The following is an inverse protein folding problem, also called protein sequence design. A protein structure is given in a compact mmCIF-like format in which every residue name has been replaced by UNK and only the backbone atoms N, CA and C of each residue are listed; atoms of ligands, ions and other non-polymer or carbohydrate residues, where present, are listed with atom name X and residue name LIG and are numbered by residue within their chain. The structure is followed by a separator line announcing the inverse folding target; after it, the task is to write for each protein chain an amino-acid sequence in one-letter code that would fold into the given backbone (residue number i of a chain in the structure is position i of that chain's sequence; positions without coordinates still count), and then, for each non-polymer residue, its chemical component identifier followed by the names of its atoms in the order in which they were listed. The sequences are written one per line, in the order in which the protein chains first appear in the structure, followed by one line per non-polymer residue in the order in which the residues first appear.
data_IF_606701442213
#
_entry.id   IF_606701442213
#
_cell.length_a   1.000
_cell.length_b   1.000
_cell.length_c   1.000
_cell.angle_alpha   90.00
_cell.angle_beta   90.00
_cell.angle_gamma   90.00
#
_symmetry.space_group_name_H-M   'P 1'
#
loop_
_entity.id
_entity.type
_entity.pdbx_description
1 polymer ?
#
# COMPACT_ATOMS: atom_id res chain seq x y z
N UNK A 1 -19.43 -15.08 -17.67
CA UNK A 1 -19.66 -14.26 -15.38
C UNK A 1 -18.45 -13.45 -16.08
N UNK A 2 -18.34 -11.78 -15.57
CA UNK A 2 -16.93 -11.36 -15.84
C UNK A 2 -15.92 -11.52 -14.91
N UNK A 3 -14.74 -10.76 -14.59
CA UNK A 3 -13.88 -10.88 -13.95
C UNK A 3 -14.41 -10.03 -12.67
N UNK A 4 -14.92 -8.89 -12.68
CA UNK A 4 -15.30 -7.96 -11.59
C UNK A 4 -16.89 -8.91 -10.91
N UNK A 5 -17.48 -9.63 -11.55
CA UNK A 5 -18.53 -9.96 -11.51
C UNK A 5 -17.83 -10.88 -10.10
N UNK A 6 -17.51 -12.50 -10.68
CA UNK A 6 -16.54 -13.00 -10.10
C UNK A 6 -16.18 -12.86 -8.75
N UNK A 7 -15.49 -11.65 -9.12
CA UNK A 7 -14.86 -10.73 -7.68
C UNK A 7 -15.38 -10.17 -6.39
N UNK A 8 -16.80 -9.65 -7.02
CA UNK A 8 -17.77 -9.19 -6.13
C UNK A 8 -18.36 -10.76 -5.60
N UNK A 9 -18.58 -11.79 -6.20
CA UNK A 9 -19.04 -13.05 -5.42
C UNK A 9 -18.04 -13.33 -4.81
N UNK A 10 -17.18 -13.34 -4.49
CA UNK A 10 -16.11 -13.66 -3.81
C UNK A 10 -14.81 -14.61 -4.01
N UNK A 11 -14.62 -14.67 -5.41
CA UNK A 11 -13.45 -15.55 -6.48
C UNK A 11 -12.06 -15.13 -6.40
N UNK A 12 -12.05 -14.41 -4.80
CA UNK A 12 -10.86 -13.21 -4.86
C UNK A 12 -9.33 -13.95 -5.61
N UNK A 13 -9.12 -15.20 -5.06
CA UNK A 13 -7.71 -15.37 -5.50
C UNK A 13 -7.79 -16.17 -6.68
N UNK A 14 -8.93 -16.75 -7.24
CA UNK A 14 -8.84 -17.11 -8.91
C UNK A 14 -9.08 -15.96 -9.48
N UNK A 15 -9.86 -14.99 -9.51
CA UNK A 15 -9.43 -13.76 -10.70
C UNK A 15 -8.64 -12.87 -10.37
N UNK A 16 -7.72 -12.80 -9.39
CA UNK A 16 -6.25 -12.36 -9.18
C UNK A 16 -5.44 -13.72 -10.08
N UNK A 17 -5.37 -14.66 -10.05
CA UNK A 17 -5.00 -15.48 -10.73
C UNK A 17 -5.18 -15.39 -12.58
N UNK A 18 -6.36 -15.66 -12.67
CA UNK A 18 -6.31 -15.11 -14.08
C UNK A 18 -6.32 -13.90 -14.68
N UNK A 19 -6.34 -12.96 -13.90
CA UNK A 19 -6.08 -10.89 -13.96
C UNK A 19 -4.64 -11.23 -14.38
N UNK A 20 -3.51 -12.02 -13.55
CA UNK A 20 -2.02 -12.21 -13.23
C UNK A 20 -1.60 -13.11 -14.32
N UNK A 21 -2.56 -14.07 -15.35
CA UNK A 21 -2.12 -14.89 -16.14
C UNK A 21 -2.40 -14.23 -17.78
N UNK A 22 -3.43 -12.93 -17.66
CA UNK A 22 -3.34 -11.71 -18.75
C UNK A 22 -2.24 -11.28 -19.14
N UNK A 23 -1.08 -10.82 -17.86
CA UNK A 23 -0.17 -10.11 -17.85
C UNK A 23 -1.04 -8.41 -18.35
N UNK A 24 0.38 -7.88 -19.19
CA UNK A 24 0.15 -6.86 -20.36
C UNK A 24 -1.29 -6.35 -20.92
N UNK A 25 -1.65 -8.06 -21.32
CA UNK A 25 -2.95 -7.92 -22.17
C UNK A 25 -4.10 -7.55 -21.42
N UNK A 26 -3.92 -7.06 -20.11
CA UNK A 26 -4.82 -6.68 -19.25
C UNK A 26 -5.22 -5.37 -19.94
N UNK A 27 -4.50 -4.77 -20.67
CA UNK A 27 -4.89 -3.42 -21.06
C UNK A 27 -5.33 -3.20 -22.36
N UNK A 28 -5.30 -4.45 -22.98
CA UNK A 28 -6.11 -4.93 -24.33
C UNK A 28 -8.21 -4.27 -23.60
N UNK A 29 -8.20 -3.26 -25.04
CA UNK A 29 -9.72 -3.00 -25.09
C UNK A 29 -11.10 -4.01 -23.82
N UNK A 30 -11.03 -5.12 -24.55
CA UNK A 30 -11.66 -6.36 -23.75
C UNK A 30 -11.53 -6.34 -22.75
N UNK A 31 -10.44 -6.17 -22.11
CA UNK A 31 -10.02 -6.60 -20.74
C UNK A 31 -10.24 -5.56 -19.63
N UNK A 32 -9.87 -4.35 -20.04
CA UNK A 32 -9.64 -2.93 -18.92
C UNK A 32 -10.23 -2.61 -18.17
N UNK A 33 -11.66 -2.46 -19.11
CA UNK A 33 -13.02 -1.82 -17.91
C UNK A 33 -13.21 -2.69 -17.04
N UNK A 34 -13.31 -4.22 -17.19
CA UNK A 34 -13.65 -5.01 -16.33
C UNK A 34 -12.03 -5.18 -15.19
N UNK A 35 -10.92 -5.34 -15.39
CA UNK A 35 -9.70 -5.72 -14.28
C UNK A 35 -9.64 -3.99 -13.84
N UNK A 36 -10.10 -3.17 -14.24
CA UNK A 36 -10.39 -1.87 -13.87
C UNK A 36 -11.03 -1.66 -12.41
N UNK A 37 -12.29 -2.51 -12.54
CA UNK A 37 -13.79 -2.55 -11.80
C UNK A 37 -13.01 -3.14 -10.58
N UNK A 38 -12.17 -4.43 -11.13
CA UNK A 38 -11.90 -5.50 -9.95
C UNK A 38 -10.93 -4.66 -9.00
N UNK A 39 -9.80 -3.83 -9.35
CA UNK A 39 -9.33 -3.42 -8.54
C UNK A 39 -9.79 -1.82 -7.93
N UNK A 40 -10.82 -1.15 -8.81
CA UNK A 40 -11.51 -0.15 -7.92
C UNK A 40 -12.57 -1.24 -6.37
N UNK A 41 -12.98 -2.55 -6.76
CA UNK A 41 -13.93 -2.90 -5.68
C UNK A 41 -12.42 -3.46 -4.51
N UNK A 42 -11.07 -3.95 -5.20
CA UNK A 42 -10.27 -4.38 -4.09
C UNK A 42 -9.32 -2.74 -3.26
N UNK A 43 -9.66 -1.42 -3.89
CA UNK A 43 -9.39 -0.37 -3.02
C UNK A 43 -10.28 0.13 -2.51
N UNK A 44 -11.83 -0.15 -2.49
CA UNK A 44 -12.69 0.18 -2.00
C UNK A 44 -12.76 -0.74 -0.74
N UNK A 45 -12.56 -1.59 -0.58
CA UNK A 45 -12.41 -2.93 0.34
C UNK A 45 -11.05 -2.73 1.20
N UNK A 46 -10.07 -2.33 0.68
CA UNK A 46 -9.08 -2.08 1.30
C UNK A 46 -8.99 -0.81 2.27
N UNK A 47 -9.50 0.43 1.46
CA UNK A 47 -10.39 1.55 2.31
C UNK A 47 -10.87 1.65 3.73
N UNK A 48 -12.19 0.30 3.15
CA UNK A 48 -12.26 0.09 4.70
C UNK A 48 -12.13 -0.42 5.97
N UNK A 49 -11.02 -1.80 5.19
CA UNK A 49 -10.03 -2.08 6.37
C UNK A 49 -9.40 -1.09 7.08
N UNK A 50 -8.80 0.30 6.56
CA UNK A 50 -8.18 0.82 6.76
C UNK A 50 -8.55 1.80 8.27
N UNK A 51 -9.95 2.33 7.43
CA UNK A 51 -10.95 3.57 8.06
C UNK A 51 -10.53 2.23 9.57
N UNK A 52 -11.14 1.24 9.44
CA UNK A 52 -11.87 0.43 10.57
C UNK A 52 -10.76 0.38 11.03
N UNK A 53 -9.04 0.04 11.04
CA UNK A 53 -8.06 -0.26 11.63
C UNK A 53 -7.47 1.32 12.04
N UNK A 54 -7.90 2.54 11.54
CA UNK A 54 -7.40 3.56 12.07
C UNK A 54 -8.34 4.00 13.33
N UNK A 55 -9.52 4.24 12.80
CA UNK A 55 -10.46 4.24 14.36
C UNK A 55 -10.28 3.52 15.28
N UNK A 56 -9.84 2.31 15.42
CA UNK A 56 -10.02 1.16 16.17
C UNK A 56 -8.56 1.77 17.66
N UNK A 57 -7.18 2.39 16.40
CA UNK A 57 -6.44 2.69 16.42
C UNK A 57 -6.28 3.57 17.96
N UNK A 58 -6.79 4.82 16.70
CA UNK A 58 -7.34 5.85 17.91
C UNK A 58 -7.95 6.03 19.17
N UNK A 59 -9.18 5.03 19.05
CA UNK A 59 -10.19 4.99 20.60
C UNK A 59 -9.10 3.96 21.45
N UNK A 60 -8.26 3.49 21.12
CA UNK A 60 -7.36 2.44 22.10
C UNK A 60 -6.70 3.45 22.62
N UNK A 61 -6.21 5.16 22.27
CA UNK A 61 -5.19 6.00 22.49
C UNK A 61 -3.82 5.67 21.89
N UNK A 62 -3.96 4.78 20.90
CA UNK A 62 -2.58 4.96 20.10
C UNK A 62 -2.20 6.22 19.06
N UNK A 63 -1.27 6.50 19.57
CA UNK A 63 -0.42 7.74 18.51
C UNK A 63 0.37 7.68 17.90
N UNK A 64 -0.05 7.63 16.99
CA UNK A 64 0.75 7.96 15.31
C UNK A 64 1.96 8.95 15.27
N UNK A 65 3.08 8.83 14.94
CA UNK A 65 4.21 9.78 14.85
C UNK A 65 5.25 9.48 14.11
N UNK A 66 5.96 10.27 13.88
CA UNK A 66 7.22 10.33 12.65
C UNK A 66 8.15 9.24 13.47
N UNK A 67 9.30 8.75 12.26
CA UNK A 67 10.58 8.59 12.87
C UNK A 67 11.11 9.72 13.22
N UNK A 68 12.50 9.25 13.83
CA UNK A 68 13.47 10.37 14.59
C UNK A 68 13.16 10.41 16.18
N UNK A 69 13.69 11.34 16.46
CA UNK A 69 13.85 11.93 18.05
C UNK A 69 12.89 12.52 18.15
N UNK A 70 12.19 13.37 17.54
CA UNK A 70 11.11 14.58 17.95
C UNK A 70 9.96 14.09 18.08
N UNK A 71 9.04 13.02 17.30
CA UNK A 71 8.63 11.76 17.00
C UNK A 71 6.95 12.66 16.81
N UNK A 72 6.88 13.69 15.48
CA UNK A 72 5.63 14.57 15.69
C UNK A 72 4.51 13.52 15.38
N UNK A 73 3.65 14.00 15.68
CA UNK A 73 2.28 13.32 15.89
C UNK A 73 1.52 13.42 14.50
N UNK A 74 1.39 11.82 13.75
CA UNK A 74 0.62 12.08 12.87
C UNK A 74 -0.80 11.51 13.20
N UNK A 75 -1.62 11.56 11.88
CA UNK A 75 -3.05 10.87 11.45
C UNK A 75 -2.81 9.59 11.11
N UNK A 76 -3.24 8.12 11.40
CA UNK A 76 -2.97 6.94 10.89
C UNK A 76 -3.35 6.70 9.52
N UNK A 77 -4.23 8.00 8.64
CA UNK A 77 -4.67 7.57 7.58
C UNK A 77 -5.56 9.21 7.22
N UNK A 78 -4.81 9.29 5.87
CA UNK A 78 -5.49 10.44 4.88
C UNK A 78 -5.43 10.19 3.57
N UNK A 79 -7.19 9.74 3.90
CA UNK A 79 -8.10 9.59 2.55
C UNK A 79 -7.77 10.30 1.21
N UNK A 80 -7.73 9.79 0.10
CA UNK A 80 -7.80 10.38 -1.12
C UNK A 80 -8.18 11.43 -1.30
N UNK A 81 -7.61 12.28 -1.88
CA UNK A 81 -8.27 14.10 -2.74
C UNK A 81 -8.79 13.71 -3.73
N UNK A 82 -9.21 15.21 -3.91
CA UNK A 82 -9.89 15.34 -5.32
C UNK A 82 -9.19 15.09 -6.70
N UNK A 83 -7.66 15.82 -6.40
CA UNK A 83 -6.62 15.25 -7.24
C UNK A 83 -6.09 14.65 -7.64
N UNK A 84 -6.09 13.26 -6.62
CA UNK A 84 -5.75 12.26 -6.88
C UNK A 84 -5.62 11.00 -8.03
N UNK A 85 -6.60 11.37 -8.58
CA UNK A 85 -7.18 10.84 -10.28
C UNK A 85 -6.04 11.55 -11.04
N UNK A 86 -5.81 12.74 -10.92
CA UNK A 86 -4.28 13.53 -12.02
C UNK A 86 -3.24 12.91 -11.56
N UNK A 87 -2.83 12.69 -10.38
CA UNK A 87 -1.43 12.65 -9.98
C UNK A 87 -1.70 11.47 -10.83
N UNK A 88 -2.07 10.48 -10.29
CA UNK A 88 -2.57 9.07 -11.50
C UNK A 88 -2.18 9.15 -12.87
N UNK A 89 -2.57 9.78 -13.47
CA UNK A 89 -1.74 10.45 -15.16
C UNK A 89 -1.09 10.40 -15.39
N UNK A 90 -0.34 11.67 -14.48
CA UNK A 90 0.92 12.39 -14.07
C UNK A 90 2.13 11.52 -13.82
N UNK A 91 1.87 10.80 -13.11
CA UNK A 91 3.13 9.03 -12.63
C UNK A 91 2.96 8.37 -13.90
N UNK A 92 1.56 8.31 -14.48
CA UNK A 92 1.52 7.03 -15.10
C UNK A 92 2.52 7.98 -17.05
N UNK A 93 2.38 8.54 -16.94
CA UNK A 93 2.88 9.76 -17.91
C UNK A 93 4.99 9.76 -17.88
N UNK A 94 4.90 9.87 -16.85
CA UNK A 94 6.44 10.43 -16.08
C UNK A 94 7.29 9.05 -16.27
N UNK A 95 6.66 8.02 -15.50
CA UNK A 95 6.93 6.72 -15.25
C UNK A 95 6.99 5.47 -16.07
N UNK A 96 5.96 5.67 -17.17
CA UNK A 96 5.49 4.92 -17.99
C UNK A 96 3.89 4.22 -17.15
N UNK A 97 3.73 3.26 -17.73
CA UNK A 97 2.40 2.03 -16.88
C UNK A 97 2.75 1.97 -15.44
N UNK A 98 1.35 2.11 -14.95
CA UNK A 98 1.55 1.80 -13.31
C UNK A 98 0.00 0.43 -13.21
N UNK A 99 0.72 0.05 -12.39
CA UNK A 99 0.02 -1.53 -12.24
C UNK A 99 -2.14 -0.94 -12.09
N UNK A 100 -2.73 -1.43 -12.16
CA UNK A 100 -4.44 -1.20 -11.92
C UNK A 100 -4.21 -0.98 -10.55
N UNK A 101 -4.09 -1.92 -9.59
CA UNK A 101 -4.30 -2.31 -7.98
C UNK A 101 -3.55 -1.03 -7.35
N UNK A 102 -2.50 -0.40 -7.98
CA UNK A 102 -1.65 0.85 -7.27
C UNK A 102 -2.39 2.43 -7.99
N UNK A 103 -2.82 2.04 -9.44
CA UNK A 103 -3.93 3.24 -9.96
C UNK A 103 -4.85 3.70 -8.70
N UNK A 104 -5.62 2.31 -8.87
CA UNK A 104 -6.96 2.04 -7.51
C UNK A 104 -6.43 2.73 -6.18
N UNK A 105 -5.52 2.21 -5.84
CA UNK A 105 -5.04 2.59 -4.29
C UNK A 105 -5.32 3.84 -4.11
N UNK A 106 -4.18 4.72 -5.09
CA UNK A 106 -4.14 6.35 -5.14
C UNK A 106 -5.45 6.62 -5.11
N UNK A 107 -6.21 6.55 -5.85
CA UNK A 107 -7.53 6.83 -6.38
C UNK A 107 -8.49 7.24 -5.33
N UNK A 108 -8.55 6.01 -4.35
CA UNK A 108 -9.60 5.43 -4.06
C UNK A 108 -9.15 5.82 -2.63
N UNK A 109 -8.38 5.59 -2.29
CA UNK A 109 -7.41 4.73 -0.51
C UNK A 109 -7.08 5.95 -0.02
N UNK A 110 -5.61 6.61 -0.46
CA UNK A 110 -4.70 7.36 0.00
C UNK A 110 -3.52 7.03 0.55
N UNK A 111 -2.87 7.87 1.70
CA UNK A 111 -2.03 7.69 2.36
C UNK A 111 -2.21 6.93 3.73
N UNK A 112 -1.55 6.37 4.18
CA UNK A 112 -1.76 4.83 5.41
C UNK A 112 -0.43 5.16 6.59
N UNK A 113 -0.33 5.64 7.58
CA UNK A 113 0.81 5.77 8.27
C UNK A 113 0.41 5.08 9.50
N UNK A 114 0.72 3.74 10.01
CA UNK A 114 0.45 2.58 11.29
C UNK A 114 1.68 3.27 12.02
N UNK A 115 3.03 3.65 12.18
CA UNK A 115 3.92 3.68 12.50
C UNK A 115 3.49 4.68 13.87
N UNK A 116 3.59 4.16 14.76
CA UNK A 116 3.21 4.89 16.56
C UNK A 116 3.54 4.15 17.45
N UNK A 117 3.13 4.79 18.85
CA UNK A 117 3.34 3.82 20.52
C UNK A 117 2.05 3.93 20.84
N UNK A 118 1.93 2.94 21.76
CA UNK A 118 0.89 2.53 22.77
C UNK A 118 1.48 2.07 24.05
N UNK A 119 0.98 2.56 25.19
CA UNK A 119 1.24 2.39 26.46
C UNK A 119 1.27 0.86 27.11
N UNK A 120 0.69 0.17 26.24
CA UNK A 120 0.27 -1.24 26.62
C UNK A 120 0.81 -2.30 25.38
N UNK A 121 1.49 -1.33 24.09
CA UNK A 121 1.77 -2.57 23.32
C UNK A 121 3.45 -1.80 23.15
N UNK A 122 4.11 -2.40 24.15
CA UNK A 122 5.48 -1.73 24.26
C UNK A 122 6.25 -2.30 22.99
N UNK A 123 6.21 -3.31 22.48
CA UNK A 123 6.43 -3.95 21.04
C UNK A 123 6.07 -3.70 19.51
N UNK A 124 4.88 -2.33 19.29
CA UNK A 124 4.76 -2.39 18.46
C UNK A 124 5.37 -1.67 17.42
N UNK A 125 6.41 -1.19 17.65
CA UNK A 125 7.23 -0.72 16.23
C UNK A 125 8.05 -1.20 16.00
N UNK A 126 8.04 -2.63 16.43
CA UNK A 126 9.00 -3.83 15.91
C UNK A 126 7.40 -4.76 15.12
N UNK A 127 7.17 -4.45 14.96
CA UNK A 127 5.74 -4.95 14.21
C UNK A 127 4.90 -4.79 12.59
N UNK A 128 6.50 -3.94 12.05
CA UNK A 128 6.23 -3.60 10.97
C UNK A 128 4.59 -2.95 10.44
N UNK A 129 4.51 -2.36 10.87
CA UNK A 129 3.16 -1.32 10.81
C UNK A 129 2.83 -0.93 9.30
N UNK A 130 1.74 -0.91 9.00
CA UNK A 130 1.35 -0.70 7.45
C UNK A 130 1.61 0.79 6.99
N UNK A 131 2.12 1.14 6.09
CA UNK A 131 2.65 2.47 5.29
C UNK A 131 2.30 2.42 3.84
N UNK A 132 1.26 2.80 3.80
CA UNK A 132 1.64 3.45 1.82
C UNK A 132 1.28 4.71 2.31
N UNK A 133 2.58 5.54 1.43
CA UNK A 133 2.49 6.84 0.98
C UNK A 133 2.95 6.76 -0.53
N UNK A 134 1.86 6.51 -1.81
CA UNK A 134 2.05 7.55 -2.67
C UNK A 134 1.98 9.25 -2.85
N UNK A 135 0.75 9.80 -2.41
CA UNK A 135 0.36 10.66 -2.30
C UNK A 135 1.51 11.63 -1.87
N UNK A 136 2.02 11.41 -0.59
CA UNK A 136 3.20 11.72 0.32
C UNK A 136 1.92 13.12 1.16
N UNK A 137 1.08 13.10 1.60
CA UNK A 137 0.05 13.78 2.29
C UNK A 137 0.85 14.20 3.75
N UNK A 138 1.70 13.51 4.09
CA UNK A 138 2.19 13.82 5.31
C UNK A 138 3.37 14.96 5.37
N UNK A 139 4.19 14.97 3.79
CA UNK A 139 5.07 15.45 3.24
C UNK A 139 5.06 16.93 2.50
N UNK A 140 3.67 17.19 2.14
CA UNK A 140 3.56 18.23 1.15
C UNK A 140 2.55 17.83 0.02
N UNK A 141 2.15 16.60 -0.31
CA UNK A 141 0.94 16.28 -1.08
C UNK A 141 1.87 15.86 -2.54
N UNK A 142 0.81 15.61 -3.13
CA UNK A 142 1.17 15.48 -5.02
C UNK A 142 2.20 15.47 -5.30
N UNK A 143 2.87 17.55 -5.43
CA UNK A 143 3.99 18.25 -5.85
C UNK A 143 4.65 17.74 -4.99
N UNK A 144 5.07 17.43 -4.03
CA UNK A 144 6.24 16.76 -3.81
C UNK A 144 6.41 15.03 -3.56
N UNK A 145 5.56 14.90 -3.60
CA UNK A 145 5.84 13.33 -4.06
C UNK A 145 5.86 12.79 -5.68
N UNK A 146 5.04 13.94 -6.51
CA UNK A 146 5.80 13.66 -8.01
C UNK A 146 7.40 14.00 -7.93
N UNK A 147 7.58 15.43 -7.49
CA UNK A 147 9.53 15.91 -7.41
C UNK A 147 10.09 14.57 -7.46
N UNK A 148 9.67 13.86 -6.49
CA UNK A 148 10.30 12.68 -5.54
C UNK A 148 10.76 11.30 -6.76
N UNK A 149 9.46 10.89 -6.95
CA UNK A 149 9.72 10.01 -7.87
C UNK A 149 10.39 10.14 -9.65
N UNK A 150 9.63 11.55 -9.88
CA UNK A 150 10.34 12.38 -10.77
C UNK A 150 11.79 12.08 -10.86
N UNK A 151 12.41 13.23 -9.85
CA UNK A 151 13.62 12.60 -9.83
C UNK A 151 14.42 11.45 -9.47
N UNK A 152 13.68 10.75 -9.17
CA UNK A 152 14.79 8.98 -8.79
C UNK A 152 14.34 8.64 -9.86
N UNK A 153 13.35 8.63 -10.64
CA UNK A 153 13.12 8.02 -11.88
C UNK A 153 14.44 8.59 -12.91
N UNK A 154 14.43 9.50 -13.08
CA UNK A 154 15.93 10.14 -13.98
C UNK A 154 17.16 9.89 -13.34
N UNK A 155 17.48 9.81 -12.02
CA UNK A 155 18.75 9.22 -11.81
C UNK A 155 18.75 7.65 -11.90
N UNK A 156 17.76 6.72 -11.68
CA UNK A 156 18.01 5.53 -12.06
C UNK A 156 17.82 5.50 -13.79
N UNK A 157 17.42 6.23 -14.82
CA UNK A 157 17.64 6.20 -16.11
C UNK A 157 19.25 7.08 -16.95
N UNK A 158 20.18 7.62 -15.63
CA UNK A 158 21.38 7.47 -15.87
C UNK A 158 21.90 6.73 -15.49
N UNK A 159 21.32 6.13 -14.71
CA UNK A 159 22.66 4.96 -13.78
C UNK A 159 22.26 3.62 -15.10
N UNK A 160 20.89 2.96 -15.00
CA UNK A 160 20.85 2.36 -16.12
C UNK A 160 21.02 1.06 -15.20
N UNK A 161 21.50 0.77 -13.77
CA UNK A 161 21.20 -0.12 -13.11
C UNK A 161 19.70 -0.66 -12.22
N UNK A 162 19.39 -2.42 -12.00
CA UNK A 162 17.75 -2.54 -11.73
C UNK A 162 16.86 -2.55 -12.26
N UNK A 163 15.67 -2.53 -11.50
CA UNK A 163 14.54 -1.96 -12.02
C UNK A 163 14.29 -1.00 -10.75
N UNK A 164 13.88 -0.06 -12.01
CA UNK A 164 13.14 1.31 -11.00
C UNK A 164 12.26 0.55 -10.16
N UNK A 165 11.29 1.45 -9.09
CA UNK A 165 10.35 1.32 -8.01
C UNK A 165 9.82 2.51 -7.49
N UNK A 166 8.44 2.55 -7.08
CA UNK A 166 7.68 3.51 -6.90
C UNK A 166 7.65 2.95 -4.84
N UNK A 167 8.54 3.66 -4.60
CA UNK A 167 8.95 3.78 -2.72
C UNK A 167 7.70 4.05 -2.15
N UNK A 168 6.53 3.51 -1.00
CA UNK A 168 5.89 3.54 -0.82
C UNK A 168 5.61 3.32 0.96
N UNK A 169 6.75 2.72 1.22
CA UNK A 169 6.84 2.94 2.74
C UNK A 169 8.57 2.36 3.14
N UNK A 170 9.23 3.01 4.19
CA UNK A 170 10.11 2.98 4.65
C UNK A 170 10.03 1.53 5.05
N UNK A 171 11.74 0.90 4.94
CA UNK A 171 11.46 -0.64 5.66
C UNK A 171 11.30 -0.84 6.99
N UNK A 172 11.19 -2.35 7.86
CA UNK A 172 10.81 -2.25 8.79
C UNK A 172 11.70 -2.06 10.05
N UNK A 173 12.99 -1.90 9.60
CA UNK A 173 13.81 -1.03 10.42
C UNK A 173 13.29 0.55 10.52
N UNK A 174 13.42 0.89 9.37
CA UNK A 174 13.33 2.52 9.51
C UNK A 174 11.70 2.90 10.24
N UNK A 175 10.86 1.65 10.02
CA UNK A 175 9.56 1.98 10.58
C UNK A 175 9.57 1.62 12.21
N UNK A 176 10.91 0.92 12.47
CA UNK A 176 10.90 0.77 14.12
C UNK A 176 12.32 1.59 14.49
N UNK A 177 11.91 3.18 14.10
CA UNK A 177 13.18 4.01 14.34
C UNK A 177 14.79 3.49 14.51
N UNK A 178 15.25 2.23 13.37
CA UNK A 178 16.26 1.72 13.28
C UNK A 178 16.85 2.55 12.02
N UNK A 179 18.23 2.64 11.66
CA UNK A 179 18.95 3.03 10.16
C UNK A 179 18.77 1.25 9.59
N UNK A 180 17.91 1.45 8.42
CA UNK A 180 17.25 0.33 7.46
C UNK A 180 18.02 0.31 6.48
N UNK A 181 16.88 -0.79 5.53
CA UNK A 181 17.56 -0.71 4.48
C UNK A 181 16.97 -0.21 3.50
N UNK A 182 16.72 -0.43 2.11
CA UNK A 182 15.86 -0.02 0.44
C UNK A 182 14.46 0.02 1.41
N UNK A 183 13.43 1.47 1.06
CA UNK A 183 12.20 1.15 0.77
C UNK A 183 12.00 -0.07 0.54
N UNK A 184 10.53 -0.26 1.07
CA UNK A 184 8.91 -1.01 0.40
C UNK A 184 8.68 -0.47 -1.08
N UNK A 185 8.75 -1.11 -2.23
CA UNK A 185 7.95 0.00 -3.65
C UNK A 185 7.65 -1.24 -4.22
N UNK A 186 6.89 -0.70 -5.28
CA UNK A 186 6.47 -1.09 -6.66
C UNK A 186 6.82 -1.25 -7.79
N UNK A 187 7.39 -2.15 -8.05
CA UNK A 187 7.99 -1.88 -9.64
C UNK A 187 7.45 -1.19 -10.68
N UNK A 188 7.92 -0.38 -11.21
CA UNK A 188 7.53 0.15 -12.79
C UNK A 188 8.41 0.25 -13.37
N UNK A 189 8.03 0.94 -15.08
CA UNK A 189 6.60 0.45 -15.56
C UNK A 189 6.39 -1.03 -15.75
N UNK A 190 5.04 -1.08 -15.00
CA UNK A 190 4.43 -2.44 -15.04
C UNK A 190 2.82 -2.13 -15.73
N UNK A 191 2.09 -2.73 -16.68
CA UNK A 191 1.19 -3.23 -17.29
C UNK A 191 0.13 -4.01 -16.68
N UNK A 192 0.89 -4.49 -15.67
CA UNK A 192 -0.31 -5.90 -15.38
C UNK A 192 -1.47 -5.29 -14.09
N UNK A 193 -2.35 -6.05 -13.98
CA UNK A 193 -3.43 -5.49 -13.20
C UNK A 193 -2.71 -5.61 -11.69
N UNK A 194 -1.91 -6.24 -11.38
CA UNK A 194 -1.42 -6.26 -9.61
C UNK A 194 -0.03 -6.13 -9.80
N UNK A 195 0.24 -5.09 -9.20
CA UNK A 195 1.59 -4.87 -9.04
C UNK A 195 2.50 -5.80 -8.14
N UNK A 196 3.72 -5.65 -8.37
CA UNK A 196 4.99 -6.63 -7.77
C UNK A 196 5.87 -5.71 -6.57
N UNK A 197 5.84 -5.69 -5.26
CA UNK A 197 6.09 -5.41 -4.44
C UNK A 197 7.14 -5.60 -4.08
N UNK A 198 8.56 -5.33 -3.67
CA UNK A 198 9.56 -4.97 -3.51
C UNK A 198 10.05 -4.99 -2.18
N UNK A 199 10.20 -6.06 -1.13
CA UNK A 199 10.54 -5.60 0.23
C UNK A 199 11.86 -5.88 0.88
N UNK A 200 12.80 -5.42 0.16
CA UNK A 200 14.25 -5.55 0.49
C UNK A 200 14.91 -7.17 -0.43
N UNK A 201 14.31 -7.72 -1.32
CA UNK A 201 14.55 -8.59 -1.86
C UNK A 201 13.72 -10.15 -1.99
N UNK A 202 12.68 -9.70 -0.89
CA UNK A 202 11.50 -10.41 -1.24
C UNK A 202 10.50 -9.47 -2.07
N UNK A 203 9.56 -10.69 -2.96
CA UNK A 203 9.19 -10.01 -4.09
C UNK A 203 7.66 -10.88 -3.47
N UNK A 204 6.78 -10.13 -3.82
CA UNK A 204 5.22 -10.67 -3.78
C UNK A 204 3.96 -9.75 -4.49
N UNK A 205 2.92 -10.38 -4.93
CA UNK A 205 1.84 -9.47 -5.64
C UNK A 205 1.35 -7.97 -4.38
N UNK A 206 0.77 -7.13 -4.88
CA UNK A 206 0.53 -5.95 -3.56
C UNK A 206 -0.44 -6.48 -3.03
N UNK A 207 -1.55 -7.11 -3.48
CA UNK A 207 -3.04 -7.76 -3.31
C UNK A 207 -2.39 -8.74 -2.27
N UNK A 208 -1.58 -9.42 -2.66
CA UNK A 208 -1.07 -10.48 -1.55
C UNK A 208 -0.59 -9.83 -0.23
N UNK A 209 0.17 -8.89 -0.51
CA UNK A 209 1.36 -8.42 0.75
C UNK A 209 -0.17 -7.57 1.57
N UNK A 210 -1.03 -6.98 1.24
CA UNK A 210 -2.32 -6.26 1.74
C UNK A 210 -2.99 -7.10 2.46
N UNK A 211 -3.16 -8.33 1.50
CA UNK A 211 -4.16 -9.50 2.58
C UNK A 211 -3.16 -10.15 3.66
N UNK A 212 -1.72 -10.32 3.68
CA UNK A 212 -1.53 -10.59 4.48
C UNK A 212 -1.19 -9.08 6.20
N UNK A 213 -0.88 -7.96 5.17
CA UNK A 213 -0.75 -7.13 6.52
C UNK A 213 -1.84 -7.09 7.16
N UNK A 214 -3.34 -7.16 6.51
CA UNK A 214 -5.02 -6.84 7.01
C UNK A 214 -5.03 -8.16 7.80
N UNK A 215 -4.60 -9.15 7.77
CA UNK A 215 -5.13 -10.44 8.51
C UNK A 215 -4.44 -10.03 9.87
N UNK A 216 -3.29 -9.36 9.66
CA UNK A 216 -2.47 -9.18 10.86
C UNK A 216 -3.40 -7.41 11.38
N UNK A 217 -4.16 -7.24 10.75
CA UNK A 217 -4.87 -5.90 11.47
C UNK A 217 -3.51 -4.45 11.16
N UNK A 218 -2.71 -4.78 10.44
CA UNK A 218 -2.13 -3.81 9.89
C UNK A 218 -0.72 -4.00 10.40
N UNK A 219 -0.29 -4.87 11.18
CA UNK A 219 0.65 -5.16 12.16
C UNK A 219 1.52 -6.60 12.15
N UNK A 220 1.82 -7.31 10.84
CA UNK A 220 2.03 -8.64 10.48
C UNK A 220 3.33 -9.20 11.27
N UNK A 221 4.36 -8.48 11.78
CA UNK A 221 5.33 -9.10 12.32
C UNK A 221 5.42 -9.11 14.32
N UNK A 222 6.22 -9.48 14.88
CA UNK A 222 5.95 -9.84 15.98
C UNK A 222 5.80 -10.83 16.75
N UNK A 223 6.29 -11.52 18.30
CA UNK A 223 5.93 -13.01 18.91
C UNK A 223 5.28 -12.02 19.92
N UNK A 224 4.78 -12.93 20.66
CA UNK A 224 4.02 -13.29 21.93
C UNK A 224 2.68 -12.85 22.11
N UNK A 225 1.93 -13.29 23.36
CA UNK A 225 0.60 -13.31 23.40
C UNK A 225 -0.14 -12.03 22.80
N UNK A 226 0.47 -10.90 23.33
CA UNK A 226 -0.13 -9.72 23.64
C UNK A 226 -0.26 -9.03 22.30
N UNK A 227 0.98 -9.09 21.31
CA UNK A 227 0.47 -8.92 19.59
C UNK A 227 0.13 -9.76 18.88
N UNK A 228 -0.23 -11.18 19.75
CA UNK A 228 -1.46 -12.16 18.80
C UNK A 228 -2.79 -11.27 19.12
N UNK A 229 -3.20 -10.93 20.78
CA UNK A 229 -4.60 -10.52 20.95
C UNK A 229 -4.79 -8.98 20.03
N UNK A 230 -3.99 -8.35 20.12
CA UNK A 230 -3.92 -7.25 19.74
C UNK A 230 -4.47 -7.26 17.95
N UNK A 231 -3.42 -8.44 17.27
CA UNK A 231 -3.63 -8.76 15.46
C UNK A 231 -5.15 -9.40 15.75
N UNK A 232 -5.66 -10.12 16.44
CA UNK A 232 -6.79 -10.47 16.31
C UNK A 232 -8.36 -9.51 16.72
N UNK A 233 -8.00 -8.77 17.60
CA UNK A 233 -8.93 -7.76 17.75
C UNK A 233 -8.89 -6.57 16.73
N UNK A 234 -7.83 -6.18 15.81
CA UNK A 234 -7.60 -5.19 14.74
C UNK A 234 -8.01 -5.59 13.45
N UNK A 235 -7.73 -7.13 13.35
CA UNK A 235 -7.89 -8.23 12.61
C UNK A 235 -9.31 -8.19 12.24
N UNK A 236 -10.21 -8.38 13.08
CA UNK A 236 -11.83 -8.13 13.18
C UNK A 236 -12.46 -8.13 12.65
N UNK A 237 -13.29 -8.23 11.19
CA UNK A 237 -14.39 -8.13 10.17
C UNK A 237 -13.83 -7.40 9.82
N UNK A 238 -12.17 -7.60 9.20
CA UNK A 238 -11.63 -7.18 7.90
C UNK A 238 -11.95 -7.84 6.99
N UNK A 239 -12.30 -7.18 5.12
CA UNK A 239 -12.57 -7.97 4.12
C UNK A 239 -11.30 -8.73 3.66
N UNK A 240 -11.21 -9.93 2.78
CA UNK A 240 -10.28 -10.33 1.55
C UNK A 240 -10.32 -9.39 0.56
N UNK A 241 -9.19 -9.28 0.18
CA UNK A 241 -8.94 -8.66 -1.33
C UNK A 241 -8.65 -9.65 -2.33
#
# INVERSE_FOLDING_TARGET
MSYSERYRNGETVEVWRDLWQLGSRVREPRYLEDATEVAHTMAIRARRNIELIADRLVDSGFVAHTNGNERKSRVPFIPAGEDSRVFVAQLTEKLGPIPLTVASWIEFVGDVWLVGSHPRWLGIHQSDPLVVEFEGAYSGGHSVAYSYYEGEHEEWLKSGIGSFQMDFAPDRLHKANISGDEPYGIFVPDAYADGTVNMGGRHMSFVSYLNWVFKAGGFPLGDGADARALREWLGAGIREL
#
